data_IF_714950595550
#
_entry.id   IF_714950595550
#
_cell.length_a   1.000
_cell.length_b   1.000
_cell.length_c   1.000
_cell.angle_alpha   90.00
_cell.angle_beta   90.00
_cell.angle_gamma   90.00
#
_symmetry.space_group_name_H-M   'P 1'
#
loop_
_entity.id
_entity.type
_entity.pdbx_description
1 polymer ?
#
# COMPACT_ATOMS: atom_id res chain seq x y z
N UNK A 1 37.20 -59.39 -75.95
CA UNK A 1 35.80 -60.19 -75.71
C UNK A 1 34.67 -58.87 -76.14
N UNK A 2 34.45 -59.20 -77.19
CA UNK A 2 33.35 -59.67 -77.73
C UNK A 2 32.03 -58.89 -76.85
N UNK A 3 31.48 -57.86 -77.76
CA UNK A 3 30.42 -57.78 -78.92
C UNK A 3 28.74 -57.90 -78.19
N UNK A 4 28.33 -57.03 -78.35
CA UNK A 4 27.37 -56.97 -79.32
C UNK A 4 25.98 -57.50 -78.94
N UNK A 5 24.90 -56.53 -78.68
CA UNK A 5 24.07 -56.03 -79.59
C UNK A 5 22.68 -55.25 -79.20
N UNK A 6 22.44 -54.02 -80.10
CA UNK A 6 21.20 -53.16 -80.33
C UNK A 6 19.86 -53.43 -79.72
N UNK A 7 19.27 -52.41 -79.38
CA UNK A 7 18.28 -52.22 -80.69
C UNK A 7 18.19 -50.87 -80.16
N UNK A 8 18.03 -49.96 -81.31
CA UNK A 8 17.30 -48.67 -81.83
C UNK A 8 16.40 -49.04 -82.28
N UNK A 9 15.08 -47.88 -81.75
CA UNK A 9 14.10 -47.20 -82.09
C UNK A 9 13.44 -46.13 -81.83
N UNK A 10 13.79 -45.28 -82.95
CA UNK A 10 13.21 -44.25 -82.77
C UNK A 10 11.81 -43.02 -82.35
N UNK A 11 12.44 -41.99 -82.06
CA UNK A 11 11.51 -40.65 -81.90
C UNK A 11 10.26 -41.01 -82.89
N UNK A 12 9.16 -40.49 -82.44
CA UNK A 12 8.12 -39.74 -83.48
C UNK A 12 8.26 -38.06 -82.83
N UNK A 13 9.38 -37.20 -84.06
CA UNK A 13 8.83 -36.26 -84.20
C UNK A 13 6.97 -35.96 -84.48
N UNK A 14 6.45 -34.85 -83.46
CA UNK A 14 5.32 -34.84 -84.01
C UNK A 14 4.85 -33.35 -83.61
N UNK A 15 3.98 -32.30 -83.55
CA UNK A 15 4.71 -31.13 -84.43
C UNK A 15 4.23 -30.39 -82.91
N UNK A 16 4.97 -28.77 -82.60
CA UNK A 16 4.54 -27.84 -82.00
C UNK A 16 2.82 -27.54 -81.97
N UNK A 17 2.32 -28.38 -81.07
CA UNK A 17 0.76 -27.96 -80.82
C UNK A 17 0.68 -26.63 -80.09
N UNK A 18 -0.16 -25.93 -80.99
CA UNK A 18 -0.23 -24.27 -80.39
C UNK A 18 -1.94 -24.34 -79.72
N UNK A 19 -2.42 -25.04 -78.97
CA UNK A 19 -3.55 -25.09 -78.08
C UNK A 19 -3.63 -24.89 -77.06
N UNK A 20 -2.63 -24.35 -76.30
CA UNK A 20 -2.65 -24.41 -74.69
C UNK A 20 -2.89 -22.49 -74.36
N UNK A 21 -3.17 -21.70 -75.90
CA UNK A 21 -3.83 -20.14 -75.76
C UNK A 21 -4.92 -20.08 -75.75
N UNK A 22 -5.91 -20.95 -76.04
CA UNK A 22 -7.17 -20.36 -76.20
C UNK A 22 -8.06 -20.47 -74.32
N UNK A 23 -7.73 -21.75 -74.19
CA UNK A 23 -8.47 -21.62 -72.45
C UNK A 23 -7.75 -20.76 -71.56
N UNK A 24 -6.94 -20.13 -71.43
CA UNK A 24 -6.34 -19.18 -70.88
C UNK A 24 -7.05 -18.01 -71.31
N UNK A 25 -7.14 -17.29 -72.30
CA UNK A 25 -7.84 -16.64 -72.57
C UNK A 25 -9.18 -16.14 -72.09
N UNK A 26 -10.23 -16.92 -72.28
CA UNK A 26 -11.30 -17.24 -71.90
C UNK A 26 -11.58 -17.35 -69.81
N UNK A 27 -10.99 -17.79 -69.62
CA UNK A 27 -10.20 -17.51 -68.32
C UNK A 27 -9.75 -16.13 -67.96
N UNK A 28 -8.96 -15.76 -68.47
CA UNK A 28 -8.72 -14.06 -68.38
C UNK A 28 -9.56 -12.80 -69.13
N UNK A 29 -10.36 -13.39 -70.35
CA UNK A 29 -11.68 -12.41 -70.61
C UNK A 29 -12.72 -12.61 -69.06
N UNK A 30 -12.83 -13.88 -68.24
CA UNK A 30 -13.57 -13.55 -67.75
C UNK A 30 -13.25 -12.83 -66.00
N UNK A 31 -12.14 -13.25 -65.97
CA UNK A 31 -11.47 -12.51 -64.94
C UNK A 31 -11.67 -11.19 -65.18
N UNK A 32 -11.41 -10.65 -66.19
CA UNK A 32 -11.68 -9.41 -66.70
C UNK A 32 -12.62 -8.63 -66.51
N UNK A 33 -14.33 -9.16 -66.85
CA UNK A 33 -15.12 -9.23 -66.92
C UNK A 33 -15.74 -8.93 -65.20
N UNK A 34 -15.38 -9.95 -64.51
CA UNK A 34 -15.49 -9.87 -63.07
C UNK A 34 -14.43 -8.76 -62.37
N UNK A 35 -13.15 -8.03 -62.91
CA UNK A 35 -13.06 -7.14 -62.29
C UNK A 35 -13.07 -5.76 -62.72
N UNK A 36 -13.94 -5.70 -63.65
CA UNK A 36 -14.78 -4.72 -64.16
C UNK A 36 -16.15 -4.59 -63.59
N UNK A 37 -17.03 -5.40 -63.30
CA UNK A 37 -17.85 -5.27 -62.39
C UNK A 37 -17.89 -5.08 -61.09
N UNK A 38 -16.25 -5.38 -60.30
CA UNK A 38 -16.28 -5.09 -59.38
C UNK A 38 -15.72 -3.75 -58.90
N UNK A 39 -15.67 -3.06 -60.17
CA UNK A 39 -14.77 -1.61 -60.23
C UNK A 39 -16.52 -0.73 -60.60
N UNK A 40 -16.99 -1.71 -61.05
CA UNK A 40 -18.57 -0.33 -61.33
C UNK A 40 -19.37 -0.60 -59.80
N UNK A 41 -18.83 -1.81 -58.56
CA UNK A 41 -19.81 -1.92 -57.85
C UNK A 41 -19.12 -0.79 -56.80
N UNK A 42 -17.67 -0.65 -56.65
CA UNK A 42 -17.05 -0.13 -55.96
C UNK A 42 -17.39 1.72 -56.25
N UNK A 43 -17.40 1.90 -57.34
CA UNK A 43 -18.05 3.30 -58.01
C UNK A 43 -19.14 3.54 -57.56
N UNK A 44 -20.42 2.70 -57.55
CA UNK A 44 -21.80 3.18 -57.13
C UNK A 44 -21.72 3.10 -55.81
N UNK A 45 -20.78 2.50 -54.74
CA UNK A 45 -20.19 2.19 -53.27
C UNK A 45 -20.10 3.37 -52.70
N UNK A 46 -19.24 3.93 -53.65
CA UNK A 46 -18.32 5.02 -53.19
C UNK A 46 -19.22 6.25 -53.48
N UNK A 47 -19.85 6.48 -54.65
CA UNK A 47 -20.83 7.36 -54.70
C UNK A 47 -21.73 7.33 -53.42
N UNK A 48 -22.58 6.37 -53.25
CA UNK A 48 -23.48 6.24 -52.09
C UNK A 48 -22.69 6.96 -50.49
N UNK A 49 -21.25 6.29 -50.47
CA UNK A 49 -20.34 6.92 -49.13
C UNK A 49 -20.39 8.74 -49.39
N UNK A 50 -20.34 8.87 -50.70
CA UNK A 50 -20.07 10.42 -50.67
C UNK A 50 -21.97 11.26 -50.49
N UNK A 51 -22.76 10.47 -50.77
CA UNK A 51 -24.15 11.23 -50.45
C UNK A 51 -24.99 11.32 -49.27
N UNK A 52 -23.60 9.93 -48.39
CA UNK A 52 -24.15 9.92 -46.83
C UNK A 52 -23.34 10.87 -46.37
N UNK A 53 -22.12 11.48 -46.65
CA UNK A 53 -21.08 11.79 -45.91
C UNK A 53 -20.23 11.03 -45.15
N UNK A 54 -20.06 9.84 -45.76
CA UNK A 54 -19.35 8.88 -44.40
C UNK A 54 -18.16 8.83 -45.43
N UNK A 55 -17.08 8.28 -44.68
CA UNK A 55 -15.83 7.57 -45.61
C UNK A 55 -16.01 6.36 -45.13
N UNK A 56 -15.08 5.38 -45.60
CA UNK A 56 -14.88 4.11 -45.71
C UNK A 56 -14.10 4.12 -44.48
N UNK A 57 -12.83 4.56 -44.05
CA UNK A 57 -12.52 4.30 -42.55
C UNK A 57 -13.54 4.44 -41.32
N UNK A 58 -14.25 5.77 -41.73
CA UNK A 58 -15.50 5.59 -40.76
C UNK A 58 -16.24 4.19 -40.52
N UNK A 59 -16.66 3.94 -41.47
CA UNK A 59 -17.45 2.34 -41.33
C UNK A 59 -16.42 1.75 -41.07
N UNK A 60 -15.48 1.37 -41.61
CA UNK A 60 -14.39 0.25 -40.61
C UNK A 60 -13.90 0.64 -39.08
N UNK A 61 -13.54 1.44 -38.80
CA UNK A 61 -14.00 2.21 -37.22
C UNK A 61 -14.74 1.77 -37.01
N UNK A 62 -16.19 1.73 -36.80
CA UNK A 62 -17.46 1.81 -36.67
C UNK A 62 -17.94 -0.12 -36.37
N UNK A 63 -17.39 -0.94 -37.85
CA UNK A 63 -17.37 -2.24 -37.37
C UNK A 63 -16.60 -2.59 -36.36
N UNK A 64 -15.74 -2.52 -36.50
CA UNK A 64 -14.33 -2.65 -35.51
C UNK A 64 -15.21 -2.31 -34.04
N UNK A 65 -15.57 -1.47 -34.20
CA UNK A 65 -16.32 -1.00 -32.71
C UNK A 65 -17.67 -2.11 -32.27
N UNK A 66 -18.40 -2.07 -32.95
CA UNK A 66 -19.37 -3.39 -32.98
C UNK A 66 -18.87 -4.75 -32.81
N UNK A 67 -18.01 -5.11 -33.82
CA UNK A 67 -16.98 -6.82 -33.57
C UNK A 67 -16.81 -6.98 -32.23
N UNK A 68 -16.32 -5.79 -31.31
CA UNK A 68 -15.49 -6.13 -30.28
C UNK A 68 -16.97 -6.44 -28.58
N UNK A 69 -18.03 -6.53 -29.12
CA UNK A 69 -19.03 -6.61 -28.23
C UNK A 69 -19.36 -7.92 -27.94
N UNK A 70 -19.19 -8.02 -26.40
CA UNK A 70 -19.47 -9.69 -25.73
C UNK A 70 -20.28 -9.40 -25.00
N UNK A 71 -21.46 -10.36 -24.69
CA UNK A 71 -22.14 -10.64 -24.18
C UNK A 71 -21.62 -11.55 -22.33
N UNK A 72 -21.83 -10.91 -21.54
CA UNK A 72 -21.44 -11.22 -20.03
C UNK A 72 -21.92 -12.27 -19.90
N UNK A 73 -21.27 -13.38 -19.21
CA UNK A 73 -22.05 -14.47 -18.96
C UNK A 73 -23.09 -14.52 -17.42
N UNK A 74 -23.00 -13.26 -16.26
CA UNK A 74 -23.91 -13.13 -15.63
C UNK A 74 -24.60 -12.44 -15.50
N UNK A 75 -24.93 -11.74 -16.77
CA UNK A 75 -26.47 -11.50 -17.12
C UNK A 75 -26.50 -11.27 -18.78
N UNK A 76 -27.34 -11.91 -19.45
CA UNK A 76 -27.34 -11.62 -20.80
C UNK A 76 -28.17 -10.59 -21.11
N UNK A 77 -28.66 -9.46 -20.56
CA UNK A 77 -28.91 -8.06 -21.05
C UNK A 77 -28.01 -7.14 -21.29
N UNK A 78 -26.58 -7.50 -20.39
CA UNK A 78 -25.08 -6.79 -20.96
C UNK A 78 -24.50 -7.03 -22.17
N UNK A 79 -24.44 -6.62 -23.05
CA UNK A 79 -23.61 -6.22 -24.20
C UNK A 79 -22.58 -5.19 -23.71
N UNK A 80 -20.98 -5.98 -23.65
CA UNK A 80 -20.14 -5.05 -23.07
C UNK A 80 -18.75 -4.90 -24.06
N UNK A 81 -18.45 -4.20 -24.30
CA UNK A 81 -16.97 -4.03 -25.80
C UNK A 81 -15.60 -4.69 -24.37
N UNK A 82 -15.34 -5.44 -25.48
CA UNK A 82 -14.18 -6.21 -25.02
C UNK A 82 -13.17 -5.74 -24.50
N UNK A 83 -12.76 -4.39 -24.45
CA UNK A 83 -11.34 -3.47 -24.18
C UNK A 83 -11.81 -3.10 -22.84
N UNK A 84 -13.80 -3.24 -22.17
CA UNK A 84 -14.12 -3.29 -20.84
C UNK A 84 -14.17 -4.18 -20.21
N UNK A 85 -14.32 -5.28 -20.76
CA UNK A 85 -15.05 -6.81 -20.47
C UNK A 85 -14.35 -7.20 -18.92
N UNK A 86 -13.03 -6.85 -18.61
CA UNK A 86 -12.45 -7.38 -17.69
C UNK A 86 -12.97 -7.15 -15.93
N UNK A 87 -12.87 -5.40 -16.51
CA UNK A 87 -13.28 -4.67 -15.61
C UNK A 87 -14.97 -4.62 -15.56
N UNK A 88 -15.63 -5.44 -16.45
CA UNK A 88 -16.82 -5.58 -16.37
C UNK A 88 -17.34 -6.65 -15.53
N UNK A 89 -16.38 -7.35 -15.95
CA UNK A 89 -16.77 -9.03 -15.44
C UNK A 89 -16.18 -9.21 -13.91
N UNK A 90 -15.42 -8.11 -13.10
CA UNK A 90 -15.57 -8.52 -11.92
C UNK A 90 -16.71 -7.57 -10.83
N UNK A 91 -16.74 -6.38 -11.87
CA UNK A 91 -18.07 -6.11 -11.39
C UNK A 91 -19.67 -6.68 -11.13
N UNK A 92 -20.03 -7.15 -12.72
CA UNK A 92 -20.96 -8.01 -12.35
C UNK A 92 -21.12 -9.29 -12.30
N UNK A 93 -19.89 -10.43 -11.60
CA UNK A 93 -19.63 -11.46 -10.72
C UNK A 93 -20.18 -11.18 -9.39
N UNK A 94 -19.64 -9.80 -8.94
CA UNK A 94 -19.64 -9.49 -7.55
C UNK A 94 -21.30 -8.82 -7.49
N UNK A 95 -21.77 -8.24 -8.65
CA UNK A 95 -23.64 -8.27 -8.14
C UNK A 95 -23.99 -9.23 -8.54
N UNK A 96 -23.87 -10.05 -9.20
CA UNK A 96 -24.23 -11.58 -9.45
C UNK A 96 -24.43 -12.30 -8.01
N UNK A 97 -23.36 -12.16 -7.21
CA UNK A 97 -23.16 -12.91 -5.69
C UNK A 97 -23.46 -11.71 -5.07
N UNK A 98 -24.63 -10.64 -4.85
CA UNK A 98 -25.58 -10.07 -4.30
C UNK A 98 -24.66 -9.21 -3.39
N UNK A 99 -23.30 -8.47 -3.68
CA UNK A 99 -22.55 -7.40 -3.43
C UNK A 99 -22.71 -6.31 -4.45
N UNK A 100 -23.93 -5.66 -3.72
CA UNK A 100 -24.28 -4.23 -4.25
C UNK A 100 -23.48 -3.21 -4.02
N UNK A 101 -23.25 -2.19 -5.13
CA UNK A 101 -22.16 -1.00 -4.55
C UNK A 101 -22.65 -0.02 -3.80
N UNK A 102 -23.71 -0.33 -3.27
CA UNK A 102 -24.01 0.25 -1.82
C UNK A 102 -23.36 0.39 -1.16
N UNK A 103 -22.45 -1.00 -0.51
CA UNK A 103 -21.03 -1.27 0.19
C UNK A 103 -20.45 -1.41 -0.24
N UNK A 104 -19.78 -1.01 -1.75
CA UNK A 104 -18.78 -1.64 -2.11
C UNK A 104 -18.39 0.06 -2.81
N UNK A 105 -18.82 1.05 -2.90
CA UNK A 105 -17.78 1.60 -2.79
C UNK A 105 -17.14 2.73 -1.44
N UNK A 106 -16.15 1.65 -1.58
CA UNK A 106 -14.95 2.69 -0.80
C UNK A 106 -15.49 4.17 -0.62
N UNK A 107 -16.52 4.57 0.12
CA UNK A 107 -16.55 5.97 0.56
C UNK A 107 -15.16 6.04 0.91
N UNK A 108 -14.61 6.90 0.10
CA UNK A 108 -12.47 7.31 0.39
C UNK A 108 -13.09 7.90 2.37
N UNK A 109 -12.70 7.02 3.32
CA UNK A 109 -12.99 7.22 4.46
C UNK A 109 -12.46 8.82 4.21
N UNK A 110 -12.98 9.35 5.76
CA UNK A 110 -12.67 11.08 5.33
C UNK A 110 -11.62 11.28 5.97
N UNK A 111 -10.36 11.32 5.16
CA UNK A 111 -9.05 11.36 5.74
C UNK A 111 -9.05 11.84 7.42
N UNK A 112 -8.59 11.05 8.21
CA UNK A 112 -8.24 11.26 9.58
C UNK A 112 -7.77 12.42 9.42
N UNK A 113 -7.01 12.73 8.61
CA UNK A 113 -6.40 14.29 8.53
C UNK A 113 -7.19 15.57 9.12
N UNK A 114 -8.66 15.23 8.52
CA UNK A 114 -9.73 16.57 8.93
C UNK A 114 -9.66 17.00 10.28
N UNK A 115 -9.72 15.84 11.29
CA UNK A 115 -10.11 15.78 12.62
C UNK A 115 -8.89 15.84 13.44
N UNK A 116 -7.56 15.41 13.06
CA UNK A 116 -6.65 16.20 13.63
C UNK A 116 -5.39 17.13 12.88
N UNK A 117 -6.32 17.85 12.15
CA UNK A 117 -5.22 18.86 11.68
C UNK A 117 -4.96 20.10 11.98
N UNK A 118 -5.46 20.38 13.14
CA UNK A 118 -5.49 21.37 14.57
C UNK A 118 -5.05 20.67 15.35
N UNK A 119 -5.31 19.26 15.62
CA UNK A 119 -5.00 18.95 17.12
C UNK A 119 -3.34 19.23 17.91
N UNK A 120 -3.24 19.85 19.01
CA UNK A 120 -1.57 19.95 19.44
C UNK A 120 -1.03 19.11 19.63
N UNK A 121 -1.22 17.36 19.57
CA UNK A 121 -0.80 16.23 20.32
C UNK A 121 -0.99 15.03 19.00
N UNK A 122 -0.71 15.67 17.85
CA UNK A 122 -1.20 14.89 16.24
C UNK A 122 -0.47 15.38 15.38
N UNK A 123 0.78 14.62 14.87
CA UNK A 123 1.40 15.45 14.49
C UNK A 123 1.36 14.49 12.85
N UNK A 124 0.77 15.28 11.73
CA UNK A 124 0.49 14.66 10.41
C UNK A 124 1.72 14.31 9.63
N UNK A 125 1.96 13.19 9.05
CA UNK A 125 3.06 12.86 8.52
C UNK A 125 2.61 13.35 6.84
N UNK A 126 1.89 13.07 6.16
CA UNK A 126 1.46 13.23 5.21
C UNK A 126 1.59 14.63 4.48
N UNK A 127 1.80 15.73 4.69
CA UNK A 127 2.58 17.34 4.31
C UNK A 127 3.74 16.96 3.62
N UNK A 128 4.53 16.09 4.35
CA UNK A 128 6.36 16.31 4.19
C UNK A 128 6.22 15.18 2.45
N UNK A 129 6.73 16.18 1.67
CA UNK A 129 6.87 15.93 0.36
C UNK A 129 8.25 14.74 0.56
N UNK A 130 8.93 14.82 1.09
CA UNK A 130 9.92 13.56 1.07
C UNK A 130 9.75 12.73 1.54
N UNK A 131 8.53 12.03 2.26
CA UNK A 131 8.23 10.73 2.78
C UNK A 131 7.05 10.57 1.51
N UNK A 132 7.00 10.83 0.85
CA UNK A 132 6.02 10.59 -0.83
C UNK A 132 6.86 9.97 -1.29
N UNK A 133 8.27 10.41 -1.29
CA UNK A 133 9.34 9.95 -2.11
C UNK A 133 9.78 8.48 -1.69
N UNK A 134 10.05 8.20 -0.46
CA UNK A 134 10.74 7.16 0.18
C UNK A 134 8.91 6.21 0.00
N UNK A 135 7.93 6.56 0.09
CA UNK A 135 6.95 5.25 -0.18
C UNK A 135 6.76 4.79 -1.70
N UNK A 136 7.47 5.81 -2.95
CA UNK A 136 7.46 4.90 -4.02
C UNK A 136 8.54 4.20 -4.24
N UNK A 137 10.02 4.21 -3.51
CA UNK A 137 10.80 3.48 -3.86
C UNK A 137 11.08 2.56 -3.05
N UNK A 138 9.84 1.63 -3.25
CA UNK A 138 9.67 0.04 -2.68
C UNK A 138 10.71 -0.40 -3.45
N UNK A 139 11.65 -1.18 -2.95
CA UNK A 139 12.63 -2.38 -3.57
C UNK A 139 11.57 -3.19 -4.28
N UNK A 140 12.33 -3.55 -5.82
CA UNK A 140 11.86 -4.50 -6.43
C UNK A 140 11.87 -5.77 -5.51
N UNK A 141 10.13 -6.56 -5.61
CA UNK A 141 9.79 -7.58 -5.26
C UNK A 141 10.84 -8.51 -5.13
N UNK A 142 10.82 -8.76 -4.34
CA UNK A 142 11.71 -10.23 -3.84
C UNK A 142 12.97 -10.46 -3.41
N UNK A 143 13.80 -9.19 -3.06
CA UNK A 143 14.97 -9.34 -1.22
C UNK A 143 14.50 -8.48 -0.58
N UNK A 144 14.71 -9.51 0.55
CA UNK A 144 14.77 -9.11 1.71
C UNK A 144 15.94 -7.88 2.53
N UNK A 145 16.25 -7.26 2.88
CA UNK A 145 17.01 -6.57 3.14
C UNK A 145 17.92 -7.43 4.42
N UNK A 146 19.36 -6.86 4.17
CA UNK A 146 20.08 -7.60 4.92
C UNK A 146 20.03 -6.81 6.72
N UNK A 147 20.61 -7.65 7.66
CA UNK A 147 20.94 -7.19 9.09
C UNK A 147 21.17 -5.46 8.82
N UNK A 148 22.73 -5.48 7.93
CA UNK A 148 22.90 -3.80 8.15
C UNK A 148 21.48 -2.98 7.97
N UNK A 149 21.09 -3.21 6.91
CA UNK A 149 20.42 -2.28 5.84
C UNK A 149 18.80 -1.97 6.67
N UNK A 150 18.73 -3.19 7.53
CA UNK A 150 17.43 -3.07 8.20
C UNK A 150 17.80 -1.81 9.43
N UNK A 151 19.05 -2.38 10.29
CA UNK A 151 19.44 -1.29 11.26
C UNK A 151 19.84 0.50 10.51
N UNK A 152 20.23 0.50 9.77
CA UNK A 152 20.00 1.66 9.00
C UNK A 152 19.06 2.45 8.75
N UNK A 153 18.19 1.75 7.75
CA UNK A 153 16.93 1.99 8.11
C UNK A 153 16.20 2.48 9.49
N UNK A 154 16.35 1.58 10.11
CA UNK A 154 15.85 1.95 11.16
C UNK A 154 16.20 3.03 11.92
N UNK A 155 17.85 3.22 12.18
CA UNK A 155 18.22 4.57 13.05
C UNK A 155 17.77 5.85 12.05
N UNK A 156 17.83 5.80 10.75
CA UNK A 156 17.45 6.79 9.94
C UNK A 156 15.58 7.16 10.13
N UNK A 157 15.14 6.53 10.56
CA UNK A 157 13.24 6.81 10.71
C UNK A 157 13.39 6.94 12.32
N UNK A 158 14.25 6.44 13.31
CA UNK A 158 14.86 7.40 14.75
C UNK A 158 15.07 8.82 14.38
N UNK A 159 15.84 9.01 13.64
CA UNK A 159 16.27 10.23 13.49
C UNK A 159 14.86 10.73 12.92
N UNK A 160 14.77 11.32 11.86
CA UNK A 160 14.16 11.97 11.30
C UNK A 160 12.43 12.27 11.73
N UNK A 161 11.80 10.89 13.08
CA UNK A 161 10.89 11.28 13.77
C UNK A 161 11.94 11.77 14.53
N UNK A 162 12.82 12.15 15.56
CA UNK A 162 12.94 13.09 16.29
C UNK A 162 13.30 14.55 15.62
N UNK A 163 13.84 14.71 14.20
CA UNK A 163 13.62 15.92 13.56
C UNK A 163 12.15 16.50 13.33
N UNK A 164 11.60 15.24 13.01
CA UNK A 164 9.91 16.14 12.69
C UNK A 164 9.52 16.35 14.58
N UNK A 165 9.59 15.64 15.08
CA UNK A 165 8.96 16.02 16.84
C UNK A 165 10.00 17.47 17.30
N UNK A 166 10.86 17.69 17.17
CA UNK A 166 11.69 18.83 17.39
C UNK A 166 10.94 20.04 16.31
N UNK A 167 10.58 19.97 14.64
CA UNK A 167 10.35 21.12 14.26
C UNK A 167 8.70 21.40 14.49
N UNK A 168 8.19 20.24 15.13
CA UNK A 168 6.69 20.69 15.52
C UNK A 168 6.72 21.37 16.89
N UNK A 169 7.12 20.68 18.06
CA UNK A 169 8.05 21.58 19.03
C UNK A 169 8.19 22.90 18.86
N UNK A 170 9.08 23.07 18.54
CA UNK A 170 9.15 24.88 18.08
C UNK A 170 8.16 25.91 17.40
N UNK A 171 7.12 24.93 16.52
CA UNK A 171 5.98 25.77 15.95
C UNK A 171 4.56 25.70 17.35
N UNK A 172 4.70 24.90 18.16
CA UNK A 172 4.23 24.89 19.43
C UNK A 172 4.84 25.37 20.46
N UNK A 173 4.91 26.04 20.95
CA UNK A 173 5.65 26.94 22.09
C UNK A 173 4.79 26.53 23.67
N UNK A 174 3.87 25.41 23.59
CA UNK A 174 2.91 25.19 24.30
C UNK A 174 2.86 24.35 24.78
N UNK A 175 4.65 23.54 24.74
CA UNK A 175 4.65 21.97 25.17
C UNK A 175 4.80 22.19 26.89
N UNK A 176 3.56 22.19 28.29
CA UNK A 176 3.48 22.01 29.45
C UNK A 176 4.64 21.08 30.04
N UNK A 177 5.40 19.87 29.15
CA UNK A 177 5.85 19.06 29.94
C UNK A 177 7.62 19.04 29.70
N UNK A 178 8.15 20.56 28.93
CA UNK A 178 9.44 20.63 28.37
C UNK A 178 9.85 20.20 29.57
N UNK A 179 9.87 19.92 30.78
CA UNK A 179 10.87 19.85 31.71
C UNK A 179 10.18 19.28 32.72
N UNK A 180 9.05 18.05 32.37
CA UNK A 180 9.06 17.16 32.92
C UNK A 180 10.40 16.31 33.40
N UNK A 181 11.23 15.77 32.99
CA UNK A 181 12.53 14.85 33.37
C UNK A 181 13.13 16.09 33.92
N UNK A 182 13.60 17.02 34.07
CA UNK A 182 14.38 18.09 35.60
C UNK A 182 13.54 18.08 36.26
N UNK A 183 11.71 18.30 36.42
CA UNK A 183 11.50 18.78 37.24
C UNK A 183 10.99 16.88 38.30
N UNK A 184 10.87 15.99 37.47
CA UNK A 184 11.15 14.52 38.01
C UNK A 184 12.26 14.24 38.71
N UNK A 185 13.57 14.71 38.28
CA UNK A 185 14.76 14.26 38.66
C UNK A 185 15.00 15.32 39.90
N UNK A 186 14.29 16.31 39.67
CA UNK A 186 14.37 17.33 41.28
C UNK A 186 13.92 16.83 42.25
N UNK A 187 12.14 16.20 42.18
CA UNK A 187 11.60 15.61 43.14
C UNK A 187 12.06 14.13 43.81
N UNK A 188 12.32 13.51 42.68
CA UNK A 188 13.10 13.03 43.17
C UNK A 188 14.34 12.86 44.38
N UNK A 189 15.77 13.78 44.19
CA UNK A 189 16.19 14.47 45.04
C UNK A 189 15.49 15.21 45.99
N UNK A 190 14.68 15.70 45.84
CA UNK A 190 13.83 16.51 46.86
C UNK A 190 13.23 15.05 47.93
N UNK A 191 12.85 14.29 47.21
CA UNK A 191 12.18 12.78 47.67
C UNK A 191 13.40 11.80 49.01
N UNK A 192 15.02 12.08 48.24
CA UNK A 192 15.83 11.56 48.90
C UNK A 192 16.61 12.17 49.96
N UNK A 193 16.06 13.96 49.85
CA UNK A 193 16.48 14.76 51.14
C UNK A 193 15.61 14.55 52.34
N UNK A 194 14.56 14.50 52.31
CA UNK A 194 13.15 14.24 52.88
C UNK A 194 12.72 12.98 53.76
N UNK A 195 13.37 12.16 52.82
CA UNK A 195 13.29 10.89 53.17
C UNK A 195 14.52 10.34 53.82
N UNK A 196 15.07 11.02 55.38
CA UNK A 196 15.75 10.73 56.06
C UNK A 196 16.43 9.79 56.08
N UNK A 197 17.88 9.86 55.29
CA UNK A 197 18.74 8.98 55.29
C UNK A 197 18.85 8.11 56.71
N UNK A 198 18.62 6.81 56.68
CA UNK A 198 18.98 5.63 57.64
C UNK A 198 20.34 5.75 58.40
N UNK A 199 20.64 6.12 59.40
CA UNK A 199 21.71 6.37 60.02
C UNK A 199 22.43 4.66 59.78
N UNK A 200 23.68 4.58 58.95
CA UNK A 200 24.31 3.18 59.45
C UNK A 200 24.12 2.44 60.37
N UNK A 201 23.70 2.89 61.83
CA UNK A 201 23.50 2.47 63.29
C UNK A 201 21.98 1.94 62.85
N UNK A 202 20.90 2.45 62.45
CA UNK A 202 19.39 2.11 62.32
C UNK A 202 19.61 0.75 61.41
N UNK A 203 20.55 0.70 60.61
CA UNK A 203 20.31 0.21 59.66
C UNK A 203 21.13 -1.53 59.97
N UNK A 204 21.98 -1.00 60.57
CA UNK A 204 22.27 -2.62 61.15
C UNK A 204 21.51 -3.10 62.75
N UNK A 205 21.03 -1.99 63.01
CA UNK A 205 19.69 -2.25 64.36
C UNK A 205 18.59 -3.00 63.50
N UNK A 206 18.13 -2.65 61.94
CA UNK A 206 16.80 -3.32 61.62
C UNK A 206 17.45 -5.00 61.13
N UNK A 207 18.71 -4.59 60.00
CA UNK A 207 19.33 -6.02 60.02
C UNK A 207 19.66 -7.50 61.51
N UNK A 208 19.70 -6.42 62.33
CA UNK A 208 19.79 -7.36 63.65
C UNK A 208 18.37 -7.28 64.07
N UNK A 209 17.53 -6.90 63.84
CA UNK A 209 15.87 -7.18 64.38
C UNK A 209 15.75 -8.44 62.96
N UNK A 210 15.98 -8.40 62.00
CA UNK A 210 15.67 -9.19 60.97
C UNK A 210 15.85 -10.77 61.43
N UNK A 211 17.22 -10.44 61.38
CA UNK A 211 17.82 -12.03 61.83
C UNK A 211 17.16 -12.27 63.20
N UNK A 212 16.82 -11.38 64.17
CA UNK A 212 16.29 -12.04 65.65
C UNK A 212 14.41 -12.74 64.75
N UNK A 213 14.09 -12.08 64.22
CA UNK A 213 12.98 -12.70 63.88
C UNK A 213 12.77 -13.92 63.33
N UNK A 214 11.55 -14.86 64.05
CA UNK A 214 11.44 -16.14 63.60
C UNK A 214 11.48 -16.68 61.98
N UNK A 215 11.56 -17.60 61.38
CA UNK A 215 11.31 -17.80 60.02
C UNK A 215 9.89 -17.71 59.54
N UNK A 216 9.46 -18.35 60.19
CA UNK A 216 7.40 -17.85 59.89
C UNK A 216 7.09 -16.48 60.23
N UNK A 217 7.93 -15.64 60.57
CA UNK A 217 7.88 -14.09 60.58
C UNK A 217 8.68 -13.46 58.86
N UNK A 218 9.48 -14.30 58.74
CA UNK A 218 10.13 -13.60 57.52
C UNK A 218 9.14 -14.26 56.48
N UNK A 219 8.41 -15.09 56.45
CA UNK A 219 8.05 -15.65 55.07
C UNK A 219 6.56 -15.30 55.53
N UNK A 220 6.28 -14.84 56.67
CA UNK A 220 4.38 -14.14 56.10
C UNK A 220 4.48 -12.71 55.40
N UNK A 221 5.97 -11.93 55.14
CA UNK A 221 6.47 -10.93 54.27
C UNK A 221 5.99 -11.82 52.74
N UNK A 222 5.95 -12.72 52.66
CA UNK A 222 5.38 -13.82 51.01
C UNK A 222 3.61 -13.54 50.93
N UNK A 223 3.02 -12.97 51.59
CA UNK A 223 1.79 -12.36 52.00
C UNK A 223 1.53 -10.97 51.24
N UNK A 224 3.18 -10.02 51.43
CA UNK A 224 2.97 -9.01 50.58
C UNK A 224 3.66 -9.12 48.99
N UNK A 225 3.85 -10.15 48.74
CA UNK A 225 4.03 -10.15 47.54
C UNK A 225 3.06 -10.79 46.51
N UNK A 226 2.16 -11.68 47.71
CA UNK A 226 0.54 -12.00 46.78
C UNK A 226 -0.04 -11.15 47.21
N UNK A 227 0.38 -9.66 46.35
CA UNK A 227 -0.40 -8.87 46.41
C UNK A 227 -1.69 -9.03 45.10
N UNK A 228 -2.78 -9.07 45.04
CA UNK A 228 -3.68 -8.68 44.36
C UNK A 228 -3.55 -8.45 42.66
N UNK A 229 -3.44 -7.57 41.94
CA UNK A 229 -2.58 -7.04 40.56
C UNK A 229 -4.01 -5.50 41.04
N UNK A 230 -5.11 -5.59 41.73
CA UNK A 230 -5.64 -4.02 41.95
C UNK A 230 -4.80 -3.64 43.25
N UNK A 231 -4.63 -4.31 44.70
CA UNK A 231 -3.67 -3.62 45.37
C UNK A 231 -2.27 -3.08 44.83
N UNK A 232 -1.50 -3.56 44.41
CA UNK A 232 -0.70 -3.16 43.16
C UNK A 232 -0.85 -1.80 42.87
N UNK A 233 -1.99 -1.99 42.00
CA UNK A 233 -2.55 -0.59 41.36
C UNK A 233 -2.77 0.79 42.63
N UNK A 234 -3.45 0.00 43.45
CA UNK A 234 -3.68 0.97 44.80
C UNK A 234 -2.55 1.25 45.23
N UNK A 235 -0.88 0.81 45.48
CA UNK A 235 0.05 1.09 46.12
C UNK A 235 0.72 1.68 45.42
N UNK A 236 0.63 1.71 44.00
CA UNK A 236 1.62 2.62 43.04
C UNK A 236 0.71 3.89 42.88
N UNK A 237 -0.69 3.94 43.11
CA UNK A 237 -1.49 5.54 42.65
C UNK A 237 -1.44 5.86 44.29
N UNK A 238 -1.31 5.73 45.57
CA UNK A 238 -0.81 6.02 46.28
C UNK A 238 0.85 6.47 46.74
N UNK A 239 1.92 5.84 45.82
CA UNK A 239 3.43 6.21 45.89
C UNK A 239 2.90 7.58 44.78
N UNK A 240 2.28 7.66 43.86
CA UNK A 240 2.15 8.67 42.88
C UNK A 240 1.90 9.76 43.43
N UNK A 241 0.71 9.58 44.32
CA UNK A 241 0.17 10.64 44.95
C UNK A 241 0.68 11.68 45.98
N UNK A 242 1.84 10.35 46.88
CA UNK A 242 2.28 11.06 47.61
C UNK A 242 3.91 11.95 46.60
N UNK A 243 4.13 11.53 45.65
CA UNK A 243 5.02 12.21 44.37
C UNK A 243 4.29 13.28 44.41
N UNK A 244 3.22 13.82 44.22
CA UNK A 244 2.33 14.79 43.58
C UNK A 244 2.33 16.23 44.62
N UNK A 245 2.16 15.70 45.80
CA UNK A 245 2.59 16.81 47.30
C UNK A 245 3.75 17.02 47.36
N UNK A 246 4.23 16.00 47.18
CA UNK A 246 5.88 16.74 47.21
C UNK A 246 6.13 17.95 46.12
N UNK A 247 5.72 17.81 44.68
CA UNK A 247 5.75 18.10 43.50
C UNK A 247 5.12 19.76 44.26
N UNK A 248 3.80 19.82 44.73
CA UNK A 248 3.47 21.55 45.12
C UNK A 248 4.07 21.84 45.81
N UNK A 249 4.56 20.92 47.57
CA UNK A 249 5.59 21.74 47.98
C UNK A 249 6.77 22.10 47.31
N UNK A 250 7.74 21.59 46.68
CA UNK A 250 8.43 21.82 46.10
C UNK A 250 7.89 23.18 44.74
N UNK A 251 6.90 23.51 44.26
CA UNK A 251 6.71 24.55 43.61
C UNK A 251 6.59 25.69 44.21
N UNK A 252 5.99 25.70 45.79
CA UNK A 252 5.83 26.56 46.54
C UNK A 252 7.06 27.32 47.03
N UNK A 253 7.91 26.33 47.56
CA UNK A 253 9.55 27.10 47.90
C UNK A 253 9.71 27.67 46.58
N UNK A 254 9.45 27.19 45.74
CA UNK A 254 10.46 27.04 44.38
C UNK A 254 9.87 29.39 44.22
N UNK A 255 8.32 29.36 44.31
CA UNK A 255 8.15 30.48 44.29
C UNK A 255 8.11 31.08 45.41
N UNK A 256 8.47 30.87 46.96
CA UNK A 256 8.97 31.60 47.66
C UNK A 256 10.20 32.24 48.13
N UNK A 257 11.14 31.58 47.00
CA UNK A 257 12.29 31.93 46.87
C UNK A 257 12.50 32.97 46.00
N UNK A 258 11.42 33.20 44.99
CA UNK A 258 11.76 34.36 43.80
C UNK A 258 10.59 35.21 44.17
N UNK A 259 10.35 35.56 45.25
CA UNK A 259 9.77 36.60 46.08
C UNK A 259 10.62 37.39 47.29
N UNK A 260 11.64 36.95 47.07
CA UNK A 260 12.83 37.57 48.44
C UNK A 260 13.51 38.38 47.27
#
# INVERSE_FOLDING_TARGET
MQSNDTINISKPSTPLDTTITYADNDRDSFIAEITKQLDDYDHKFNKLLNELSWSREFLESREEETQNWVICPFDASHRVPHKSYEAHYKRCELKYHGIKKERGMQRQLPSSTFYYKDAPSVISLLETDELRKTARAAPSIGQSPTVEQRLSEYLKALSDSNQIRLAHHNRQKRDVYQNFDEVWENLQKFKEQNQGLKSREELLAEQRDYKRRRKSYRAKNIKVTQRTPTLIHRDIIAAYMEDFKLLREFEQNMMDQKEQ
#
